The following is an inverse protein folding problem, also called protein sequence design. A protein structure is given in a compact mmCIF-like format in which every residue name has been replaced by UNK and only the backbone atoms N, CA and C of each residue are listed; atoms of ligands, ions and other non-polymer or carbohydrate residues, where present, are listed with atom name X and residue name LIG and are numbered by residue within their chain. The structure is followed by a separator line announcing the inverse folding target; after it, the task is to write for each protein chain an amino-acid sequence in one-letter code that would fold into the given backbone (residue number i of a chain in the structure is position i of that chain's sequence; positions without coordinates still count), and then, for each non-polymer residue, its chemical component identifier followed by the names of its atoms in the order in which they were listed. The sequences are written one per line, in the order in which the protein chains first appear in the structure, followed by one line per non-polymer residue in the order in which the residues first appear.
data_IF_761422926970
#
_entry.id   IF_761422926970
#
_cell.length_a   1.000
_cell.length_b   1.000
_cell.length_c   1.000
_cell.angle_alpha   90.00
_cell.angle_beta   90.00
_cell.angle_gamma   90.00
#
_symmetry.space_group_name_H-M   'P 1'
#
loop_
_entity.id
_entity.type
_entity.pdbx_description
1 polymer ?
#
# COMPACT_ATOMS: atom_id res chain seq x y z
N UNK A 1 -3.15 -2.91 34.63
CA UNK A 1 -1.98 -3.64 33.92
C UNK A 1 -2.15 -2.68 32.69
N UNK A 2 -0.91 -2.00 32.51
CA UNK A 2 -0.45 -0.70 31.69
C UNK A 2 -0.26 -1.77 30.25
N UNK A 3 -0.89 -1.95 29.36
CA UNK A 3 -0.66 -1.66 27.84
C UNK A 3 0.19 -1.29 26.93
N UNK A 4 1.39 -2.19 27.40
CA UNK A 4 2.75 -1.21 26.72
C UNK A 4 1.91 -1.05 25.15
N UNK A 5 2.43 0.55 25.03
CA UNK A 5 1.86 1.09 23.83
C UNK A 5 2.67 0.57 22.78
N UNK A 6 2.67 -0.21 21.71
CA UNK A 6 3.26 -0.68 20.69
C UNK A 6 3.06 0.57 20.36
N UNK A 7 4.23 1.86 20.43
CA UNK A 7 3.77 2.88 19.15
C UNK A 7 4.82 2.07 18.22
N UNK A 8 4.03 1.55 16.61
CA UNK A 8 5.08 1.12 15.55
C UNK A 8 5.34 2.95 15.70
N UNK A 9 6.76 2.86 15.43
CA UNK A 9 7.68 4.02 15.09
C UNK A 9 7.01 4.35 13.47
N UNK A 10 7.01 5.40 13.67
CA UNK A 10 6.07 5.40 12.05
C UNK A 10 7.89 5.37 11.10
N UNK A 11 7.59 3.98 10.33
CA UNK A 11 8.60 3.47 9.67
C UNK A 11 8.71 5.00 8.63
N UNK A 12 10.22 5.29 9.04
CA UNK A 12 10.22 6.56 7.79
C UNK A 12 10.23 6.06 6.56
N UNK A 13 9.43 6.64 5.47
CA UNK A 13 9.59 5.61 4.26
C UNK A 13 10.78 6.17 3.76
N UNK A 14 11.75 5.45 3.14
CA UNK A 14 13.17 5.04 3.16
C UNK A 14 13.21 6.34 2.13
N UNK A 15 14.02 7.30 2.39
CA UNK A 15 14.48 8.96 1.81
C UNK A 15 14.33 8.30 0.22
N UNK A 16 14.35 9.01 -1.19
CA UNK A 16 14.37 8.32 -2.30
C UNK A 16 15.87 8.65 -2.28
N UNK A 17 16.45 7.80 -2.76
CA UNK A 17 18.30 7.56 -2.52
C UNK A 17 18.67 8.42 -4.04
N UNK A 18 18.97 9.63 -3.71
CA UNK A 18 19.53 10.77 -4.64
C UNK A 18 18.78 11.97 -5.18
N UNK A 19 18.44 12.04 -6.56
CA UNK A 19 17.97 13.26 -6.75
C UNK A 19 16.68 13.78 -6.33
N UNK A 20 16.26 13.23 -6.03
CA UNK A 20 14.72 13.72 -5.04
C UNK A 20 14.67 14.49 -3.90
N UNK A 21 15.74 14.24 -2.99
CA UNK A 21 16.53 14.99 -2.00
C UNK A 21 17.16 16.40 -2.41
N UNK A 22 17.83 16.36 -3.62
CA UNK A 22 18.31 17.33 -3.97
C UNK A 22 17.17 18.66 -4.66
N UNK A 23 16.16 17.94 -5.14
CA UNK A 23 14.98 18.95 -6.02
C UNK A 23 13.93 19.27 -4.83
N UNK A 24 13.76 18.80 -3.42
CA UNK A 24 13.02 19.08 -2.23
C UNK A 24 13.87 20.53 -2.33
N UNK A 25 14.94 20.16 -1.97
CA UNK A 25 15.99 21.40 -0.97
C UNK A 25 16.00 22.34 -2.24
N UNK A 26 15.60 22.50 -3.24
CA UNK A 26 15.38 23.35 -4.61
C UNK A 26 13.86 24.29 -4.48
N UNK A 27 12.74 24.10 -3.89
CA UNK A 27 12.02 24.53 -3.78
C UNK A 27 10.79 24.21 -5.39
N UNK A 28 11.31 22.95 -6.29
CA UNK A 28 10.98 22.52 -7.16
C UNK A 28 9.61 21.88 -6.81
N UNK A 29 8.73 21.75 -7.25
CA UNK A 29 7.52 21.17 -6.75
C UNK A 29 7.72 19.53 -7.56
N UNK A 30 7.60 18.34 -6.82
CA UNK A 30 7.91 16.80 -6.78
C UNK A 30 7.47 16.88 -8.18
N UNK A 31 7.71 15.94 -8.83
CA UNK A 31 6.88 15.29 -10.03
C UNK A 31 6.14 14.03 -9.45
N UNK A 32 4.84 14.06 -10.32
CA UNK A 32 3.91 12.68 -9.63
C UNK A 32 4.91 11.66 -9.15
N UNK A 33 3.95 10.87 -7.79
CA UNK A 33 2.73 11.02 -7.11
C UNK A 33 3.29 12.75 -6.15
N UNK A 34 2.24 13.57 -6.36
CA UNK A 34 2.41 14.74 -5.43
C UNK A 34 2.00 14.05 -3.95
N UNK A 35 2.99 13.54 -2.79
CA UNK A 35 2.60 13.83 -1.85
C UNK A 35 2.17 15.26 -1.38
N UNK A 36 0.36 15.48 -0.73
CA UNK A 36 0.21 16.62 -0.69
C UNK A 36 0.83 17.21 0.21
N UNK A 37 1.72 18.49 0.35
CA UNK A 37 2.41 18.75 1.28
C UNK A 37 1.75 19.08 2.63
N UNK A 38 2.30 19.63 3.67
CA UNK A 38 1.71 19.61 5.00
C UNK A 38 0.98 21.10 4.91
N UNK A 39 1.48 22.14 3.86
CA UNK A 39 0.91 23.37 3.80
C UNK A 39 -0.44 23.37 2.83
N UNK A 40 -0.41 22.72 2.26
CA UNK A 40 -1.62 22.73 0.42
C UNK A 40 -2.76 21.22 0.66
N UNK A 41 -2.64 20.52 2.03
CA UNK A 41 -3.25 19.88 1.76
C UNK A 41 -5.01 19.45 2.56
N UNK A 42 -5.56 19.08 1.88
CA UNK A 42 -7.02 19.54 2.00
C UNK A 42 -7.12 17.34 2.16
N UNK A 43 -8.15 16.80 3.38
CA UNK A 43 -8.79 15.58 3.72
C UNK A 43 -8.63 14.80 2.68
N UNK A 44 -8.75 13.64 2.27
CA UNK A 44 -9.77 12.87 1.47
C UNK A 44 -10.54 12.15 2.43
N UNK A 45 -10.46 11.96 3.43
CA UNK A 45 -10.83 11.31 4.76
C UNK A 45 -11.43 11.88 5.99
N UNK A 46 -11.90 13.40 5.91
CA UNK A 46 -11.75 13.85 7.29
C UNK A 46 -12.15 12.90 8.45
N UNK A 47 -13.11 12.11 7.98
CA UNK A 47 -14.10 11.29 9.33
C UNK A 47 -13.37 10.55 9.68
N UNK A 48 -12.24 9.82 8.58
CA UNK A 48 -12.24 8.44 9.01
C UNK A 48 -10.29 8.65 9.40
N UNK A 49 -9.79 9.23 9.00
CA UNK A 49 -7.96 9.37 8.61
C UNK A 49 -7.88 11.33 9.16
N UNK A 50 -6.48 10.84 10.07
CA UNK A 50 -5.64 12.23 9.80
C UNK A 50 -3.97 11.98 9.53
N UNK A 51 -3.41 12.69 8.80
CA UNK A 51 -2.30 12.76 8.58
C UNK A 51 -1.69 13.45 9.84
N UNK A 52 -0.62 12.78 10.35
CA UNK A 52 0.71 13.03 11.12
C UNK A 52 1.96 13.28 10.71
N UNK A 53 1.85 14.62 9.89
CA UNK A 53 3.00 14.78 9.28
C UNK A 53 4.52 14.74 10.36
N UNK A 54 5.48 14.49 9.91
CA UNK A 54 7.13 14.15 10.01
C UNK A 54 7.24 15.93 10.46
N UNK A 55 8.50 15.80 11.52
CA UNK A 55 8.91 17.35 11.54
C UNK A 55 9.52 18.07 9.75
N UNK A 56 9.72 19.22 9.80
CA UNK A 56 9.83 19.64 8.61
C UNK A 56 11.13 19.16 8.08
N UNK A 57 11.15 18.70 6.78
CA UNK A 57 12.16 18.45 6.10
C UNK A 57 12.48 17.33 5.99
N UNK A 58 11.49 16.13 7.02
CA UNK A 58 11.41 14.90 7.47
C UNK A 58 10.28 14.51 7.22
N UNK A 59 9.47 15.21 6.09
CA UNK A 59 8.49 14.66 5.33
C UNK A 59 8.07 12.96 5.27
N UNK A 60 9.48 12.35 5.18
CA UNK A 60 9.12 10.56 4.91
C UNK A 60 8.86 10.03 6.80
N UNK A 61 8.81 10.59 7.70
CA UNK A 61 8.28 10.79 9.52
C UNK A 61 6.74 10.29 9.32
N UNK A 62 6.08 11.13 8.50
CA UNK A 62 4.52 11.00 8.40
C UNK A 62 4.08 10.05 8.39
N UNK A 63 2.63 9.84 8.60
CA UNK A 63 2.26 8.42 9.17
C UNK A 63 0.53 8.94 9.03
N UNK A 64 -0.29 8.03 8.04
CA UNK A 64 -1.59 8.42 8.17
C UNK A 64 -2.30 7.40 10.21
N UNK A 65 -2.99 8.37 10.75
CA UNK A 65 -3.87 7.59 11.99
C UNK A 65 -4.97 7.89 11.70
N UNK A 66 -6.09 6.50 12.51
CA UNK A 66 -7.11 6.65 12.11
C UNK A 66 -7.89 7.38 13.08
N UNK A 67 -8.84 8.16 12.85
CA UNK A 67 -9.72 9.06 13.98
C UNK A 67 -10.60 8.15 14.08
N UNK A 68 -11.31 7.69 13.75
CA UNK A 68 -12.39 6.23 14.88
C UNK A 68 -11.54 4.91 15.03
N UNK A 69 -12.42 4.04 15.68
CA UNK A 69 -11.92 2.72 16.24
C UNK A 69 -12.37 1.75 15.39
N UNK A 70 -11.93 0.55 14.52
CA UNK A 70 -12.63 -0.11 13.85
C UNK A 70 -12.44 -1.93 14.22
N UNK A 71 -13.10 -3.14 13.87
CA UNK A 71 -12.79 -4.09 14.50
C UNK A 71 -12.12 -4.83 12.77
N UNK A 72 -11.46 -6.00 13.64
CA UNK A 72 -11.17 -6.90 12.78
C UNK A 72 -11.80 -7.52 11.65
N UNK A 73 -11.71 -7.14 9.78
CA UNK A 73 -12.58 -7.54 9.45
C UNK A 73 -13.36 -6.67 8.47
N UNK A 74 -13.54 -5.56 9.21
CA UNK A 74 -14.39 -3.93 9.16
C UNK A 74 -13.59 -3.42 7.66
N UNK A 75 -14.27 -2.77 6.71
CA UNK A 75 -13.97 -2.10 5.50
C UNK A 75 -13.91 -0.26 5.92
N UNK A 76 -12.43 -0.28 6.05
CA UNK A 76 -11.98 1.57 6.82
C UNK A 76 -12.91 2.22 5.38
N UNK A 77 -12.62 2.06 4.25
CA UNK A 77 -12.93 2.60 3.11
C UNK A 77 -12.65 2.48 1.72
N UNK A 78 -13.33 2.51 0.56
CA UNK A 78 -13.12 2.62 -0.74
C UNK A 78 -11.88 2.81 -1.50
N UNK A 79 -10.86 1.83 -1.83
CA UNK A 79 -9.56 2.78 -2.77
C UNK A 79 -10.63 3.31 -4.47
N UNK A 80 -10.26 4.63 -4.33
CA UNK A 80 -11.37 5.66 -5.56
C UNK A 80 -10.41 6.74 -5.98
N UNK A 81 -10.41 7.09 -6.88
CA UNK A 81 -9.87 8.28 -7.39
C UNK A 81 -8.43 8.13 -7.42
N UNK A 82 -7.81 7.12 -8.19
CA UNK A 82 -6.76 6.76 -8.22
C UNK A 82 -6.03 7.25 -9.36
N UNK A 83 -4.93 7.87 -9.63
CA UNK A 83 -4.14 7.85 -11.16
C UNK A 83 -3.23 7.11 -11.49
N UNK A 84 -2.84 7.28 -12.87
CA UNK A 84 -1.92 5.77 -13.53
C UNK A 84 -0.46 6.41 -12.89
N UNK A 85 -0.08 4.79 -12.11
CA UNK A 85 1.12 4.69 -11.82
C UNK A 85 1.84 4.47 -12.64
N UNK A 86 3.49 4.40 -12.34
CA UNK A 86 4.66 3.68 -12.56
C UNK A 86 5.30 3.23 -11.45
N UNK A 87 5.61 2.00 -11.80
CA UNK A 87 6.84 0.94 -10.66
C UNK A 87 7.36 2.36 -9.71
N UNK A 88 7.05 2.73 -8.64
CA UNK A 88 7.87 3.66 -7.84
C UNK A 88 7.79 3.24 -6.35
N UNK A 89 8.05 3.81 -5.48
CA UNK A 89 7.93 4.09 -4.04
C UNK A 89 6.59 4.67 -3.45
N UNK A 90 6.37 5.52 -4.04
CA UNK A 90 5.01 5.43 -3.89
C UNK A 90 3.77 4.74 -4.44
N UNK A 91 3.77 3.98 -5.07
CA UNK A 91 2.95 3.10 -6.27
C UNK A 91 2.35 2.05 -5.42
N UNK A 92 1.29 1.60 -6.17
CA UNK A 92 0.74 0.24 -5.36
C UNK A 92 0.43 -0.10 -6.83
N UNK A 93 1.28 -1.67 -7.38
CA UNK A 93 0.70 -2.54 -7.80
C UNK A 93 -0.44 -3.18 -7.26
N UNK A 94 -1.11 -3.20 -8.67
CA UNK A 94 -2.42 -4.10 -8.52
C UNK A 94 -3.07 -5.00 -9.85
N UNK A 95 -1.64 -5.37 -10.39
CA UNK A 95 -2.02 -6.53 -11.32
C UNK A 95 -0.55 -7.32 -11.72
N UNK A 96 -0.08 -8.25 -11.56
CA UNK A 96 1.08 -8.96 -12.15
C UNK A 96 2.36 -7.79 -13.08
N UNK A 97 3.41 -7.90 -12.42
CA UNK A 97 4.03 -6.56 -12.96
C UNK A 97 5.79 -7.54 -13.11
N UNK A 98 6.69 -7.98 -13.94
CA UNK A 98 6.29 -8.25 -15.35
C UNK A 98 4.62 -9.14 -15.25
N UNK A 99 4.05 -8.58 -16.63
CA UNK A 99 2.72 -9.45 -17.32
C UNK A 99 3.38 -10.85 -17.24
N UNK A 100 2.28 -11.79 -16.25
CA UNK A 100 2.55 -13.58 -16.89
C UNK A 100 2.62 -13.67 -18.11
N UNK A 101 3.55 -14.64 -18.60
CA UNK A 101 3.37 -15.24 -20.18
C UNK A 101 1.62 -15.88 -20.35
N UNK A 102 1.56 -15.80 -21.48
CA UNK A 102 -0.42 -15.89 -22.17
C UNK A 102 -0.11 -17.62 -22.42
N UNK A 103 1.24 -18.10 -22.20
CA UNK A 103 1.26 -19.71 -21.47
C UNK A 103 0.88 -19.92 -20.30
N UNK A 104 0.46 -19.46 -19.52
CA UNK A 104 0.42 -19.84 -18.20
C UNK A 104 -1.26 -20.08 -17.85
N UNK A 105 -1.72 -20.46 -16.74
CA UNK A 105 -2.80 -21.20 -16.46
C UNK A 105 -3.89 -20.10 -16.69
N UNK A 106 -4.97 -20.48 -17.40
CA UNK A 106 -6.48 -19.90 -17.61
C UNK A 106 -7.23 -19.07 -16.74
N UNK A 107 -6.81 -19.65 -15.66
CA UNK A 107 -7.68 -19.42 -14.89
C UNK A 107 -7.45 -18.13 -13.91
N UNK A 108 -6.39 -17.05 -14.38
CA UNK A 108 -6.24 -16.05 -14.16
C UNK A 108 -7.41 -15.14 -14.93
N UNK A 109 -7.80 -13.16 -14.59
CA UNK A 109 -8.17 -12.62 -15.70
C UNK A 109 -6.88 -12.38 -16.85
N UNK A 110 -7.69 -11.90 -17.91
CA UNK A 110 -6.78 -11.82 -19.51
C UNK A 110 -6.05 -10.50 -18.75
N UNK A 111 -6.45 -9.67 -18.04
CA UNK A 111 -5.60 -8.33 -17.84
C UNK A 111 -4.38 -9.00 -16.97
N UNK A 112 -3.97 -9.93 -16.41
CA UNK A 112 -2.79 -10.52 -15.91
C UNK A 112 -1.55 -10.99 -17.18
N UNK A 113 -1.84 -10.98 -17.96
CA UNK A 113 -0.99 -11.61 -19.13
C UNK A 113 -0.32 -10.52 -19.50
N UNK A 114 0.60 -10.82 -20.90
CA UNK A 114 1.82 -9.93 -21.69
C UNK A 114 0.69 -9.71 -22.54
N UNK A 115 -0.25 -10.30 -23.08
CA UNK A 115 -1.37 -10.15 -24.04
C UNK A 115 -2.36 -9.15 -24.03
N UNK A 116 -2.58 -8.51 -22.94
CA UNK A 116 -3.48 -7.25 -22.17
C UNK A 116 -2.86 -6.26 -23.15
N UNK A 117 -3.72 -5.17 -23.25
CA UNK A 117 -3.48 -4.14 -23.94
C UNK A 117 -2.58 -3.41 -22.97
N UNK A 118 -1.61 -2.67 -23.86
CA UNK A 118 -0.76 -1.55 -23.35
C UNK A 118 -1.15 -0.61 -22.58
N UNK A 119 -2.84 -0.19 -22.65
CA UNK A 119 -3.66 0.34 -21.71
C UNK A 119 -3.55 0.35 -20.63
N UNK A 120 -3.28 -1.46 -20.31
CA UNK A 120 -3.42 -1.45 -18.72
C UNK A 120 -2.66 -1.66 -17.60
N UNK A 121 -3.46 -0.30 -16.43
CA UNK A 121 -2.72 -0.17 -15.48
C UNK A 121 -2.05 -1.32 -14.45
N UNK A 122 -0.99 -1.58 -14.66
CA UNK A 122 -0.45 -2.44 -13.31
C UNK A 122 -0.38 -1.99 -11.96
N UNK A 123 -0.01 -0.55 -12.01
CA UNK A 123 0.16 0.50 -10.94
C UNK A 123 -0.83 1.82 -11.08
N UNK A 124 -0.55 2.16 -9.41
CA UNK A 124 -1.85 3.24 -9.58
C UNK A 124 -0.80 3.81 -8.21
N UNK A 125 -1.64 4.90 -8.69
CA UNK A 125 -1.20 6.31 -7.48
C UNK A 125 -2.58 6.74 -6.51
N UNK A 126 -2.18 6.16 -5.27
CA UNK A 126 -3.59 6.53 -4.26
C UNK A 126 -4.39 7.83 -4.41
N UNK A 127 -3.69 8.81 -4.66
CA UNK A 127 -4.50 9.90 -5.01
C UNK A 127 -5.11 10.73 -3.33
N UNK A 128 -4.68 9.97 -1.93
CA UNK A 128 -5.22 10.39 -1.38
C UNK A 128 -4.23 10.33 0.01
N UNK A 129 -5.30 10.22 1.05
CA UNK A 129 -4.47 10.37 2.35
C UNK A 129 -4.02 8.69 2.70
N UNK A 130 -4.44 7.77 1.77
CA UNK A 130 -4.25 6.38 2.09
C UNK A 130 -2.51 6.32 1.22
N UNK A 131 -2.22 7.59 0.55
CA UNK A 131 -0.34 7.42 0.45
C UNK A 131 0.44 7.48 1.55
N UNK A 132 0.08 7.66 3.00
CA UNK A 132 0.62 7.98 4.35
C UNK A 132 0.48 6.58 5.16
N UNK A 133 -0.24 5.85 4.32
CA UNK A 133 -0.04 4.35 4.96
C UNK A 133 1.39 3.59 5.38
N UNK A 134 2.24 3.43 6.49
CA UNK A 134 3.51 3.09 6.27
C UNK A 134 3.46 1.25 6.51
N UNK A 135 4.77 1.30 5.98
CA UNK A 135 4.97 -0.49 6.05
C UNK A 135 4.95 -0.69 8.02
N UNK A 136 4.47 -2.00 8.03
CA UNK A 136 4.94 -3.22 9.02
C UNK A 136 5.03 -4.36 8.85
N UNK A 137 5.85 -5.15 9.21
CA UNK A 137 5.92 -6.50 8.89
C UNK A 137 4.64 -7.12 10.35
N UNK A 138 4.11 -6.34 10.98
CA UNK A 138 2.82 -6.90 11.82
C UNK A 138 1.62 -5.94 11.52
N UNK A 139 1.31 -5.73 10.24
CA UNK A 139 0.06 -4.92 9.82
C UNK A 139 -1.30 -4.28 10.42
N UNK A 140 -2.20 -3.78 10.87
CA UNK A 140 -3.45 -3.45 10.87
C UNK A 140 -4.28 -3.29 9.68
N UNK A 141 -3.69 -2.88 8.88
CA UNK A 141 -4.27 -2.87 7.93
C UNK A 141 -4.23 -3.83 6.43
N UNK A 142 -5.02 -4.24 5.55
CA UNK A 142 -5.02 -4.47 4.10
C UNK A 142 -5.23 -3.57 3.37
N UNK A 143 -4.98 -3.37 2.06
CA UNK A 143 -4.74 -2.84 0.32
C UNK A 143 -5.08 -4.15 0.13
N UNK A 144 -6.90 -4.28 -0.26
CA UNK A 144 -7.36 -5.50 -1.28
C UNK A 144 -7.63 -4.59 -2.53
N UNK A 145 -6.69 -5.09 -3.01
CA UNK A 145 -6.83 -4.68 -4.22
C UNK A 145 -7.70 -5.92 -5.70
N UNK A 146 -7.92 -6.37 -4.88
CA UNK A 146 -8.52 -7.78 -6.17
C UNK A 146 -9.79 -7.18 -6.51
N UNK A 147 -10.04 -7.15 -7.82
CA UNK A 147 -11.68 -6.74 -8.37
C UNK A 147 -11.23 -5.30 -9.67
N UNK A 148 -11.87 -4.50 -9.41
CA UNK A 148 -11.44 -2.98 -9.70
C UNK A 148 -11.73 -1.84 -8.99
N UNK A 149 -11.17 -0.91 -9.44
CA UNK A 149 -11.18 0.57 -9.11
C UNK A 149 -13.02 0.72 -8.22
N UNK A 150 -13.09 1.31 -7.17
CA UNK A 150 -14.03 1.55 -6.68
C UNK A 150 -15.17 2.85 -7.13
N UNK A 151 -15.99 2.63 -8.05
CA UNK A 151 -16.49 4.19 -8.68
C UNK A 151 -17.01 5.05 -7.50
N UNK A 152 -16.79 6.67 -8.50
CA UNK A 152 -17.28 7.61 -7.18
C UNK A 152 -18.76 7.68 -6.39
N UNK A 153 -19.43 7.31 -7.47
CA UNK A 153 -21.26 6.66 -7.39
C UNK A 153 -21.55 5.50 -6.65
N UNK A 154 -20.65 4.82 -6.33
CA UNK A 154 -20.68 2.87 -6.17
C UNK A 154 -20.72 3.47 -4.44
N UNK A 155 -21.66 3.99 -3.70
CA UNK A 155 -21.53 4.13 -2.48
C UNK A 155 -22.52 2.88 -2.05
N UNK A 156 -22.20 1.81 -1.26
CA UNK A 156 -22.29 0.72 -0.71
C UNK A 156 -22.89 0.71 0.85
N UNK A 157 -24.19 1.37 0.87
CA UNK A 157 -25.18 1.75 2.09
C UNK A 157 -24.87 0.74 3.40
N UNK A 158 -24.39 -0.14 3.22
CA UNK A 158 -23.69 -1.43 4.28
C UNK A 158 -22.16 -1.05 4.14
N UNK A 159 -21.43 -0.59 3.61
CA UNK A 159 -20.00 -0.58 3.47
C UNK A 159 -19.44 -1.72 2.65
N UNK A 160 -20.05 -2.88 2.18
CA UNK A 160 -19.80 -3.52 1.43
C UNK A 160 -19.35 -3.78 0.44
N UNK A 161 -18.08 -3.37 -0.11
CA UNK A 161 -17.50 -3.14 -1.57
C UNK A 161 -16.63 -4.31 -1.99
N UNK A 162 -17.29 -5.68 -2.26
CA UNK A 162 -17.09 -7.05 -2.48
C UNK A 162 -17.01 -6.63 -4.15
N UNK A 163 -15.61 -7.12 -4.46
CA UNK A 163 -14.97 -6.89 -5.74
C UNK A 163 -14.59 -5.67 -6.29
N UNK A 164 -14.17 -4.83 -5.62
CA UNK A 164 -13.92 -3.26 -5.43
C UNK A 164 -12.89 -3.19 -4.40
N UNK A 165 -11.65 -2.30 -4.90
CA UNK A 165 -10.37 -2.20 -4.53
C UNK A 165 -10.93 -1.58 -3.18
N UNK A 166 -10.58 -2.04 -1.54
CA UNK A 166 -10.60 -1.58 -0.59
C UNK A 166 -9.71 -1.32 0.42
N UNK A 167 -9.69 -0.61 1.25
CA UNK A 167 -8.67 -0.84 2.40
C UNK A 167 -9.33 -1.37 3.91
N UNK A 168 -9.16 -2.94 3.75
CA UNK A 168 -9.53 -3.32 5.90
C UNK A 168 -8.82 -3.42 6.93
N UNK A 169 -9.83 -3.67 7.98
CA UNK A 169 -8.69 -3.80 9.21
C UNK A 169 -8.27 -5.22 9.23
N UNK A 170 -7.11 -5.70 9.72
CA UNK A 170 -6.48 -6.85 9.50
C UNK A 170 -6.52 -7.44 11.24
N UNK A 171 -6.70 -6.22 12.15
CA UNK A 171 -6.87 -6.62 13.25
C UNK A 171 -7.82 -5.55 13.86
N UNK A 172 -8.19 -5.37 15.22
CA UNK A 172 -9.26 -3.94 15.75
C UNK A 172 -7.77 -3.29 15.88
N UNK A 173 -8.41 -2.08 15.56
CA UNK A 173 -7.71 -0.42 15.54
C UNK A 173 -8.31 0.08 16.64
N UNK A 174 -7.30 1.18 17.28
CA UNK A 174 -7.65 2.12 18.07
C UNK A 174 -7.96 3.21 17.41
N UNK A 175 -8.77 3.87 17.73
CA UNK A 175 -8.83 5.73 17.63
C UNK A 175 -7.03 6.35 18.02
N UNK A 176 -6.72 6.98 16.99
CA UNK A 176 -5.61 7.63 17.24
C UNK A 176 -4.32 6.41 16.45
N UNK A 177 -4.60 4.97 16.43
CA UNK A 177 -2.92 4.28 15.53
C UNK A 177 -3.37 4.15 14.52
N UNK A 178 -1.82 4.40 14.59
CA UNK A 178 -1.00 4.28 12.76
C UNK A 178 -1.51 3.08 12.41
N UNK A 179 -2.32 3.41 11.06
CA UNK A 179 -2.52 2.70 9.56
C UNK A 179 -1.33 2.08 9.63
N UNK A 180 -1.36 1.10 9.15
CA UNK A 180 0.03 0.03 8.65
C UNK A 180 -0.27 -1.33 7.83
N UNK A 181 0.27 -1.48 6.59
CA UNK A 181 0.14 -2.16 5.75
C UNK A 181 1.37 -3.04 4.96
N UNK A 182 1.54 -4.63 4.67
CA UNK A 182 2.62 -5.16 4.18
C UNK A 182 2.80 -4.73 2.86
N UNK A 183 3.94 -4.14 2.57
CA UNK A 183 4.25 -3.56 1.30
C UNK A 183 4.02 -4.86 0.49
N UNK A 184 4.85 -6.00 0.66
CA UNK A 184 4.63 -7.00 -0.10
C UNK A 184 3.39 -7.79 -0.33
N UNK A 185 2.52 -7.41 0.17
CA UNK A 185 1.11 -7.72 -0.36
C UNK A 185 0.70 -7.67 -1.62
N UNK A 186 1.00 -5.92 -1.86
CA UNK A 186 0.56 -5.70 -2.92
C UNK A 186 2.06 -5.37 -4.61
N UNK A 187 3.34 -5.21 -3.81
CA UNK A 187 4.54 -5.21 -4.12
C UNK A 187 5.07 -7.05 -4.58
N UNK A 188 5.48 -6.99 -6.13
CA UNK A 188 5.92 -8.12 -6.07
C UNK A 188 7.82 -7.66 -5.98
N UNK A 189 7.96 -6.80 -6.56
CA UNK A 189 9.81 -6.68 -6.41
C UNK A 189 9.44 -5.15 -6.10
N UNK A 190 10.18 -4.59 -5.24
CA UNK A 190 10.40 -3.57 -4.83
C UNK A 190 11.06 -1.92 -5.76
N UNK A 191 11.02 -0.95 -6.35
CA UNK A 191 11.94 -0.69 -7.15
C UNK A 191 12.79 0.40 -5.85
N UNK A 192 12.50 0.39 -5.05
CA UNK A 192 12.95 0.71 -3.76
C UNK A 192 13.16 -0.44 -2.66
N UNK A 193 14.20 -1.10 -2.43
CA UNK A 193 14.03 -1.85 -1.29
C UNK A 193 14.71 -1.12 0.01
N UNK A 194 14.33 -1.59 0.92
CA UNK A 194 14.74 -0.76 2.43
C UNK A 194 15.04 -1.28 3.25
N UNK A 195 15.23 -1.44 4.56
CA UNK A 195 15.93 -1.73 6.43
C UNK A 195 14.50 -1.36 6.99
N UNK A 196 13.65 -2.70 7.33
CA UNK A 196 12.15 -2.16 7.93
C UNK A 196 12.80 -1.36 9.42
N UNK A 197 12.12 -0.64 9.90
CA UNK A 197 12.14 -0.14 11.31
C UNK A 197 10.68 -0.32 11.95
N UNK A 198 9.59 -1.18 12.02
CA UNK A 198 8.67 -1.08 12.41
C UNK A 198 8.87 -1.94 13.61
N UNK A 199 9.54 -2.66 14.55
CA UNK A 199 10.14 -3.06 15.28
C UNK A 199 9.62 -4.36 16.11
N UNK A 200 8.90 -4.90 15.43
CA UNK A 200 7.74 -5.98 15.58
C UNK A 200 8.63 -7.18 15.68
N UNK A 201 8.07 -8.50 16.50
CA UNK A 201 8.29 -9.43 16.81
C UNK A 201 8.94 -10.84 15.42
N UNK A 202 7.77 -10.03 14.60
CA UNK A 202 7.82 -10.92 13.18
C UNK A 202 8.16 -10.02 12.30
N UNK A 203 9.45 -9.13 12.68
CA UNK A 203 10.10 -8.05 11.43
C UNK A 203 10.74 -9.27 10.66
N UNK A 204 10.75 -9.42 9.13
CA UNK A 204 11.32 -9.34 8.42
C UNK A 204 13.01 -8.86 7.70
N UNK A 205 13.12 -7.41 8.45
CA UNK A 205 14.32 -6.93 8.18
C UNK A 205 14.41 -6.16 7.25
N UNK A 206 14.40 -6.93 5.94
CA UNK A 206 14.77 -6.45 4.32
C UNK A 206 13.29 -6.21 3.70
N UNK A 207 12.62 -4.91 2.95
CA UNK A 207 11.97 -4.62 2.40
C UNK A 207 11.88 -5.31 0.99
N UNK A 208 11.75 -6.36 0.12
CA UNK A 208 12.41 -6.43 -1.03
C UNK A 208 11.05 -6.19 -2.34
N UNK A 209 10.11 -6.84 -1.55
CA UNK A 209 8.80 -7.60 -2.38
C UNK A 209 8.59 -8.99 -2.68
N UNK A 210 7.11 -9.53 -2.91
CA UNK A 210 7.17 -11.12 -2.40
C UNK A 210 7.79 -11.83 -3.19
N UNK A 211 8.73 -11.19 -4.42
CA UNK A 211 9.57 -12.34 -5.22
C UNK A 211 10.50 -12.78 -4.34
N UNK A 212 11.60 -11.94 -3.13
CA UNK A 212 12.06 -12.66 -2.61
C UNK A 212 11.66 -13.42 -0.92
N UNK A 213 10.55 -13.18 -0.54
CA UNK A 213 9.69 -13.52 0.34
C UNK A 213 9.96 -15.73 0.23
N UNK A 214 10.09 -16.19 1.21
CA UNK A 214 9.51 -17.93 0.97
C UNK A 214 7.91 -17.68 1.23
N UNK A 215 7.35 -18.45 0.22
CA UNK A 215 6.08 -19.03 0.31
C UNK A 215 5.86 -19.29 1.77
N UNK A 216 6.11 -20.28 2.62
CA UNK A 216 5.35 -20.08 4.29
C UNK A 216 5.71 -18.46 5.35
N UNK A 217 6.36 -17.81 4.67
CA UNK A 217 6.14 -16.15 4.91
C UNK A 217 5.38 -15.51 4.75
N UNK A 218 5.19 -15.68 3.36
CA UNK A 218 3.73 -14.85 2.61
C UNK A 218 2.69 -15.65 2.90
N UNK A 219 2.27 -16.96 3.52
CA UNK A 219 1.45 -17.47 3.50
C UNK A 219 0.79 -16.81 5.13
N UNK A 220 1.43 -16.38 5.52
CA UNK A 220 1.10 -15.70 7.42
C UNK A 220 0.35 -14.28 7.03
N UNK A 221 0.32 -13.41 5.92
CA UNK A 221 -0.26 -12.76 5.77
C UNK A 221 -0.94 -12.60 4.66
N UNK A 222 -2.36 -11.82 4.60
CA UNK A 222 -3.00 -11.73 3.43
C UNK A 222 -2.01 -10.59 2.18
N UNK A 223 -2.14 -11.77 0.96
CA UNK A 223 -1.21 -11.09 0.13
C UNK A 223 -2.48 -10.98 -0.89
N UNK A 224 -2.25 -10.05 -2.09
CA UNK A 224 -3.45 -10.06 -2.73
C UNK A 224 -3.02 -10.98 -3.89
N UNK A 225 -4.21 -11.20 -5.14
CA UNK A 225 -4.49 -12.34 -5.97
C UNK A 225 -3.31 -12.53 -6.86
N UNK A 226 -3.01 -10.58 -7.35
CA UNK A 226 -1.74 -11.10 -8.40
C UNK A 226 -0.49 -11.33 -7.72
N UNK A 227 -0.29 -11.17 -6.38
CA UNK A 227 1.15 -11.36 -5.80
C UNK A 227 0.97 -12.98 -5.85
N UNK A 228 0.16 -13.36 -5.51
CA UNK A 228 -0.38 -15.10 -5.71
C UNK A 228 0.22 -15.71 -6.63
N UNK A 229 -0.54 -15.48 -8.00
CA UNK A 229 -0.07 -15.90 -9.51
C UNK A 229 1.29 -15.57 -9.42
N UNK A 230 1.97 -14.69 -9.33
CA UNK A 230 3.21 -14.34 -9.31
C UNK A 230 4.13 -15.07 -8.68
N UNK A 231 4.02 -15.42 -7.43
CA UNK A 231 4.20 -16.42 -6.69
C UNK A 231 4.30 -17.98 -7.62
N UNK A 232 3.29 -18.21 -7.97
CA UNK A 232 3.23 -19.51 -7.95
C UNK A 232 3.59 -19.82 -9.90
N UNK A 233 3.89 -18.73 -10.34
CA UNK A 233 4.61 -18.73 -11.55
C UNK A 233 6.40 -18.75 -11.09
N UNK A 234 6.91 -18.35 -10.32
CA UNK A 234 7.69 -18.13 -9.81
C UNK A 234 8.43 -19.53 -9.14
N UNK A 235 7.51 -20.40 -8.72
CA UNK A 235 8.04 -21.61 -8.19
C UNK A 235 7.65 -22.61 -9.08
N UNK A 236 7.32 -22.62 -10.51
CA UNK A 236 7.06 -23.46 -11.67
C UNK A 236 8.11 -23.12 -12.54
N UNK A 237 8.91 -22.11 -12.37
CA UNK A 237 9.97 -21.84 -13.75
C UNK A 237 10.90 -22.13 -13.31
#
# INVERSE_FOLDING_TARGET
MTVAAYLPTPVPTPPPAGAAVAELKKGKALKPPYLPQRHNYTPTHPDLFRIEFGPEGEEFGSSLRAEKAYKKGDILCPIRNTLPGIKAYSSVQVLPDPPLPSSSSSDYPSTYFDSAPSSTRRHIELNSDLLYVNHSCDPNVVFDVEGVEAGLEEESKDGLWEGKWRVRAEKDIAKGEILTFAYFSTEWDMDQPFHCLCGTDRCIKTIQGAKDLDTKVLDSYFINRHIRAMKEHQQRS
#
